data_IF_086262813648
#
_entry.id   IF_086262813648
#
_cell.length_a   1.000
_cell.length_b   1.000
_cell.length_c   1.000
_cell.angle_alpha   90.00
_cell.angle_beta   90.00
_cell.angle_gamma   90.00
#
_symmetry.space_group_name_H-M   'P 1'
#
loop_
_entity.id
_entity.type
_entity.pdbx_description
1 polymer ?
#
# COMPACT_ATOMS: atom_id res chain seq x y z
N UNK A 1 -7.37 -15.52 20.01
CA UNK A 1 -6.24 -16.37 18.47
C UNK A 1 -7.69 -16.82 17.65
N UNK A 2 -8.09 -16.74 16.84
CA UNK A 2 -8.31 -17.87 15.38
C UNK A 2 -7.17 -17.55 14.79
N UNK A 3 -6.22 -18.29 14.92
CA UNK A 3 -5.00 -18.68 14.18
C UNK A 3 -5.50 -20.12 13.35
N UNK A 4 -6.04 -19.68 11.69
CA UNK A 4 -6.74 -20.51 11.24
C UNK A 4 -5.79 -20.96 11.04
N UNK A 5 -5.82 -22.28 10.87
CA UNK A 5 -4.03 -23.02 10.35
C UNK A 5 -4.52 -23.17 8.68
N UNK A 6 -3.82 -22.00 7.94
CA UNK A 6 -3.67 -21.70 6.53
C UNK A 6 -4.06 -23.26 5.95
N UNK A 7 -5.33 -23.45 5.11
CA UNK A 7 -5.22 -24.56 3.87
C UNK A 7 -4.24 -24.74 3.22
N UNK A 8 -4.20 -25.68 2.47
CA UNK A 8 -3.15 -25.83 1.26
C UNK A 8 -3.32 -24.87 0.46
N UNK A 9 -2.53 -24.37 -0.46
CA UNK A 9 -2.08 -23.25 -1.07
C UNK A 9 -2.94 -23.18 -2.53
N UNK A 10 -3.56 -22.36 -2.86
CA UNK A 10 -4.06 -23.10 -4.39
C UNK A 10 -2.96 -24.26 -5.20
N UNK A 11 -1.89 -23.90 -5.15
CA UNK A 11 -1.34 -24.93 -6.13
C UNK A 11 -0.64 -26.22 -5.75
N UNK A 12 -1.10 -26.40 -4.12
CA UNK A 12 -0.76 -27.53 -3.96
C UNK A 12 -1.94 -28.69 -3.70
N UNK A 13 -3.33 -27.58 -3.59
CA UNK A 13 -4.79 -28.45 -4.40
C UNK A 13 -4.79 -29.10 -5.26
N UNK A 14 -3.83 -29.05 -6.43
CA UNK A 14 -3.99 -29.90 -7.57
C UNK A 14 -2.77 -30.62 -7.49
N UNK A 15 -1.83 -30.79 -6.38
CA UNK A 15 -0.92 -31.70 -6.07
C UNK A 15 0.16 -31.29 -7.13
N UNK A 16 0.14 -30.09 -7.58
CA UNK A 16 1.12 -29.35 -8.53
C UNK A 16 2.92 -29.24 -7.87
N UNK A 17 2.74 -29.06 -7.00
CA UNK A 17 3.82 -29.19 -5.88
C UNK A 17 4.65 -30.60 -6.14
N UNK A 18 4.50 -31.17 -6.99
CA UNK A 18 5.77 -32.47 -7.20
C UNK A 18 6.99 -31.96 -7.43
N UNK A 19 8.16 -32.38 -6.96
CA UNK A 19 9.43 -32.23 -6.79
C UNK A 19 9.89 -30.82 -7.36
N UNK A 20 9.35 -29.84 -6.00
CA UNK A 20 9.85 -28.63 -6.06
C UNK A 20 10.40 -27.87 -7.36
N UNK A 21 9.54 -28.11 -8.22
CA UNK A 21 8.75 -27.56 -9.95
C UNK A 21 7.66 -26.91 -9.62
N UNK A 22 6.89 -25.71 -9.88
CA UNK A 22 5.95 -25.27 -9.97
C UNK A 22 5.89 -24.53 -11.12
N UNK A 23 4.33 -24.55 -11.94
CA UNK A 23 4.44 -24.17 -12.93
C UNK A 23 2.94 -22.88 -12.91
N UNK A 24 3.38 -21.51 -13.28
CA UNK A 24 2.68 -20.47 -12.09
C UNK A 24 1.32 -20.29 -13.51
N UNK A 25 0.92 -21.32 -14.16
CA UNK A 25 -0.43 -21.60 -15.26
C UNK A 25 -0.52 -22.67 -15.11
N UNK A 26 -0.79 -23.28 -14.33
CA UNK A 26 -1.34 -24.54 -14.15
C UNK A 26 -2.38 -23.95 -13.01
N UNK A 27 -4.06 -23.48 -13.37
CA UNK A 27 -4.94 -22.68 -12.58
C UNK A 27 -5.97 -24.12 -12.06
N UNK A 28 -5.60 -25.43 -12.49
CA UNK A 28 -6.33 -26.24 -11.50
C UNK A 28 -6.57 -25.64 -10.28
N UNK A 29 -5.68 -25.70 -9.14
CA UNK A 29 -5.81 -25.46 -7.77
C UNK A 29 -6.60 -24.16 -7.72
N UNK A 30 -6.33 -23.23 -8.47
CA UNK A 30 -7.14 -21.92 -7.99
C UNK A 30 -8.77 -22.45 -8.43
N UNK A 31 -9.12 -23.28 -9.03
CA UNK A 31 -10.74 -23.23 -9.48
C UNK A 31 -11.04 -24.16 -8.31
N UNK A 32 -10.56 -25.22 -8.03
CA UNK A 32 -10.71 -25.96 -6.23
C UNK A 32 -10.87 -24.83 -5.21
N UNK A 33 -9.56 -24.15 -4.98
CA UNK A 33 -9.31 -23.33 -4.24
C UNK A 33 -10.79 -22.04 -4.14
N UNK A 34 -11.24 -21.84 -5.52
CA UNK A 34 -12.13 -20.82 -5.66
C UNK A 34 -13.45 -21.43 -5.39
N UNK A 35 -13.62 -22.63 -5.93
CA UNK A 35 -14.77 -23.26 -5.71
C UNK A 35 -15.17 -23.55 -3.77
N UNK A 36 -14.26 -24.04 -3.36
CA UNK A 36 -14.40 -24.21 -1.67
C UNK A 36 -14.68 -22.64 -1.07
N UNK A 37 -14.07 -21.91 -1.52
CA UNK A 37 -14.05 -19.95 -1.42
C UNK A 37 -15.99 -19.60 -1.67
N UNK A 38 -15.84 -19.79 -3.06
CA UNK A 38 -17.76 -19.65 -3.28
C UNK A 38 -18.56 -20.44 -2.05
N UNK A 39 -18.35 -21.66 -2.12
CA UNK A 39 -19.51 -22.70 -0.89
C UNK A 39 -19.18 -21.76 0.40
N UNK A 40 -18.24 -21.42 0.75
CA UNK A 40 -18.22 -20.89 1.87
C UNK A 40 -19.16 -19.29 2.21
N UNK A 41 -18.57 -18.75 1.23
CA UNK A 41 -19.18 -17.21 0.97
C UNK A 41 -21.07 -17.44 0.89
N UNK A 42 -21.21 -18.64 -0.01
CA UNK A 42 -22.81 -18.40 0.19
C UNK A 42 -22.94 -19.38 1.14
N UNK A 43 -22.23 -20.30 1.63
CA UNK A 43 -23.17 -20.45 3.49
C UNK A 43 -23.23 -19.22 4.26
N UNK A 44 -22.31 -18.64 4.26
CA UNK A 44 -22.49 -17.31 5.29
C UNK A 44 -24.01 -16.25 4.25
N UNK A 45 -23.81 -16.08 3.27
CA UNK A 45 -25.10 -15.65 2.94
C UNK A 45 -26.21 -15.96 2.81
N UNK A 46 -26.30 -17.40 2.92
CA UNK A 46 -28.01 -18.35 3.57
C UNK A 46 -27.97 -18.06 4.73
N UNK A 47 -27.33 -17.96 5.93
CA UNK A 47 -27.08 -17.46 7.22
C UNK A 47 -27.74 -16.14 7.64
N UNK A 48 -27.52 -15.37 6.28
CA UNK A 48 -28.22 -14.06 6.43
C UNK A 48 -27.09 -13.25 6.79
N UNK A 49 -25.98 -13.85 6.60
CA UNK A 49 -24.22 -12.81 7.26
C UNK A 49 -24.25 -12.05 6.18
N UNK A 50 -23.92 -10.59 6.08
CA UNK A 50 -23.42 -9.33 5.47
C UNK A 50 -22.37 -9.37 5.09
N UNK A 51 -21.48 -9.30 4.08
CA UNK A 51 -19.76 -8.65 4.47
C UNK A 51 -19.95 -7.54 3.33
N UNK A 52 -19.55 -6.73 4.13
CA UNK A 52 -19.55 -5.11 3.26
C UNK A 52 -18.05 -4.89 2.56
N UNK A 53 -17.13 -5.66 3.27
CA UNK A 53 -15.71 -5.85 3.21
C UNK A 53 -14.70 -7.18 3.09
N UNK A 54 -13.88 -7.17 2.17
CA UNK A 54 -13.05 -8.03 2.20
C UNK A 54 -11.57 -7.56 2.31
N UNK A 55 -10.64 -7.76 2.96
CA UNK A 55 -9.30 -7.06 2.88
C UNK A 55 -7.87 -8.75 2.56
N UNK A 56 -7.99 -8.94 1.85
CA UNK A 56 -7.22 -9.92 1.78
C UNK A 56 -5.64 -10.35 1.71
N UNK A 57 -5.36 -11.12 2.39
CA UNK A 57 -3.76 -11.08 2.43
C UNK A 57 -2.64 -12.18 1.53
N UNK A 58 -2.74 -12.79 0.55
CA UNK A 58 -2.48 -13.27 -0.76
C UNK A 58 -1.22 -13.33 -0.85
N UNK A 59 0.04 -12.96 -0.35
CA UNK A 59 1.28 -13.21 -0.23
C UNK A 59 1.76 -14.12 -1.02
N UNK A 60 1.35 -14.97 -1.81
CA UNK A 60 1.88 -16.46 -1.69
C UNK A 60 2.38 -16.38 -3.32
N UNK A 61 2.29 -17.85 -4.48
CA UNK A 61 2.56 -17.88 -5.54
C UNK A 61 1.42 -17.22 -6.54
N UNK A 62 1.91 -16.56 -7.60
CA UNK A 62 3.23 -16.80 -8.08
C UNK A 62 4.05 -15.62 -7.84
N UNK A 63 3.78 -14.76 -7.36
CA UNK A 63 3.97 -13.43 -6.69
C UNK A 63 5.42 -13.36 -5.90
N UNK A 64 6.19 -15.09 -4.60
CA UNK A 64 7.36 -15.12 -4.17
C UNK A 64 8.55 -16.02 -5.82
N UNK A 65 7.34 -16.57 -6.47
CA UNK A 65 8.53 -17.39 -7.15
C UNK A 65 9.68 -16.69 -7.73
N UNK A 66 10.87 -17.05 -8.04
CA UNK A 66 12.00 -16.68 -8.52
C UNK A 66 12.24 -17.21 -10.11
N UNK A 67 12.64 -16.73 -11.07
CA UNK A 67 12.67 -16.93 -12.38
C UNK A 67 13.36 -18.72 -12.49
N UNK A 68 14.28 -18.44 -11.63
CA UNK A 68 14.87 -20.32 -11.59
C UNK A 68 13.73 -21.07 -10.87
N UNK A 69 12.81 -21.19 -10.59
CA UNK A 69 11.63 -22.12 -10.17
C UNK A 69 10.69 -22.40 -11.48
N UNK A 70 10.95 -21.77 -12.36
CA UNK A 70 9.85 -22.07 -13.51
C UNK A 70 10.75 -22.29 -14.54
N UNK A 71 12.02 -21.92 -14.96
CA UNK A 71 12.95 -22.68 -16.15
C UNK A 71 13.41 -23.99 -15.82
N UNK A 72 12.52 -25.29 -16.96
CA UNK A 72 12.19 -26.27 -17.17
C UNK A 72 11.52 -26.81 -17.64
N UNK A 73 11.98 -27.86 -18.34
CA UNK A 73 11.62 -28.67 -19.62
C UNK A 73 9.47 -28.61 -19.26
N UNK A 74 8.95 -27.77 -20.39
CA UNK A 74 7.70 -28.24 -20.41
C UNK A 74 7.01 -27.48 -19.73
N UNK A 75 7.67 -25.95 -19.27
CA UNK A 75 7.62 -24.86 -18.57
C UNK A 75 6.58 -24.11 -19.74
N UNK A 76 5.30 -23.65 -19.59
CA UNK A 76 3.98 -23.07 -19.62
C UNK A 76 4.47 -21.23 -20.01
N UNK A 77 5.71 -21.14 -18.92
CA UNK A 77 5.45 -19.50 -19.12
C UNK A 77 6.46 -19.15 -20.13
N UNK A 78 5.48 -17.70 -20.71
CA UNK A 78 6.11 -17.59 -21.81
C UNK A 78 7.73 -16.76 -22.27
N UNK A 79 8.48 -17.59 -23.90
CA UNK A 79 9.84 -17.49 -23.97
C UNK A 79 10.40 -15.76 -23.06
N UNK A 80 9.20 -14.50 -23.82
CA UNK A 80 9.88 -13.64 -23.31
C UNK A 80 9.40 -13.52 -22.16
N UNK A 81 8.66 -13.58 -21.31
CA UNK A 81 8.70 -13.74 -19.86
C UNK A 81 10.29 -14.07 -18.70
N UNK A 82 10.81 -15.37 -19.74
CA UNK A 82 11.65 -15.65 -19.16
C UNK A 82 12.94 -15.36 -19.48
N UNK A 83 13.19 -14.32 -20.44
CA UNK A 83 13.98 -13.52 -20.76
C UNK A 83 15.58 -13.28 -19.71
N UNK A 84 14.63 -12.57 -18.89
CA UNK A 84 15.31 -11.79 -17.75
C UNK A 84 14.86 -11.90 -16.56
N UNK A 85 15.16 -11.71 -15.45
CA UNK A 85 14.40 -11.33 -14.30
C UNK A 85 13.15 -10.51 -13.80
N UNK A 86 13.72 -9.23 -14.68
CA UNK A 86 12.72 -7.87 -14.57
C UNK A 86 11.34 -8.75 -14.91
N UNK A 87 11.80 -8.75 -16.67
CA UNK A 87 10.79 -9.49 -17.29
C UNK A 87 9.78 -10.58 -16.40
N UNK A 88 10.62 -11.38 -16.24
CA UNK A 88 9.89 -12.34 -15.44
C UNK A 88 9.09 -11.74 -14.07
N UNK A 89 9.36 -10.97 -13.43
CA UNK A 89 9.20 -10.29 -12.14
C UNK A 89 7.87 -9.54 -13.02
N UNK A 90 7.90 -8.94 -13.98
CA UNK A 90 6.69 -8.36 -14.34
C UNK A 90 5.53 -9.00 -14.51
N UNK A 91 6.06 -10.42 -15.18
CA UNK A 91 5.02 -11.20 -15.62
C UNK A 91 4.29 -11.73 -14.76
N UNK A 92 5.12 -12.34 -13.35
CA UNK A 92 4.45 -13.03 -12.58
C UNK A 92 3.80 -12.01 -11.71
N UNK A 93 4.08 -11.28 -11.81
CA UNK A 93 3.05 -9.65 -11.00
C UNK A 93 1.67 -9.53 -11.63
N UNK A 94 1.89 -9.27 -13.14
CA UNK A 94 0.27 -9.47 -13.49
C UNK A 94 -0.84 -10.44 -13.97
N UNK A 95 0.25 -11.96 -13.81
CA UNK A 95 -0.33 -12.99 -13.50
C UNK A 95 -1.00 -13.07 -12.35
N UNK A 96 -0.30 -13.00 -10.76
CA UNK A 96 -0.43 -12.91 -9.60
C UNK A 96 -2.03 -12.14 -9.81
N UNK A 97 -1.98 -10.39 -9.82
CA UNK A 97 -3.05 -9.88 -9.96
C UNK A 97 -3.98 -10.39 -10.57
N UNK A 98 -3.88 -11.16 -12.05
CA UNK A 98 -4.86 -11.90 -12.51
C UNK A 98 -5.49 -12.66 -11.80
N UNK A 99 -4.50 -13.74 -10.98
CA UNK A 99 -5.39 -14.87 -10.29
C UNK A 99 -5.99 -14.32 -9.07
N UNK A 100 -5.58 -13.50 -8.42
CA UNK A 100 -6.56 -13.18 -7.39
C UNK A 100 -7.65 -12.21 -7.85
N UNK A 101 -7.46 -11.49 -8.54
CA UNK A 101 -8.98 -11.18 -9.12
C UNK A 101 -9.94 -12.13 -9.53
N UNK A 102 -9.19 -13.25 -10.24
CA UNK A 102 -10.24 -13.74 -10.94
C UNK A 102 -11.37 -14.66 -9.83
N UNK A 103 -9.82 -15.67 -8.74
CA UNK A 103 -10.53 -16.62 -8.36
C UNK A 103 -10.78 -16.40 -6.51
N UNK A 104 -10.24 -15.31 -5.98
CA UNK A 104 -10.85 -14.10 -5.29
C UNK A 104 -11.93 -13.52 -5.29
N UNK A 105 -11.54 -12.64 -6.04
CA UNK A 105 -12.31 -10.83 -5.75
C UNK A 105 -13.93 -11.55 -6.59
N UNK A 106 -14.00 -11.74 -7.57
CA UNK A 106 -15.00 -12.48 -8.36
C UNK A 106 -16.23 -13.42 -7.84
N UNK A 107 -15.61 -14.45 -6.75
CA UNK A 107 -16.35 -15.10 -5.75
C UNK A 107 -16.99 -14.11 -5.04
N UNK A 108 -16.63 -13.72 -4.29
CA UNK A 108 -16.93 -11.94 -3.68
C UNK A 108 -17.86 -11.15 -3.67
N UNK A 109 -17.46 -10.76 -5.03
CA UNK A 109 -18.65 -9.98 -5.26
C UNK A 109 -19.80 -10.35 -6.57
N UNK A 110 -19.56 -11.95 -6.79
CA UNK A 110 -20.57 -12.87 -7.07
C UNK A 110 -21.50 -12.92 -6.06
N UNK A 111 -21.12 -13.28 -5.17
CA UNK A 111 -21.90 -13.47 -3.58
C UNK A 111 -22.63 -12.41 -3.33
N UNK A 112 -21.98 -11.41 -2.97
CA UNK A 112 -22.37 -9.92 -2.08
C UNK A 112 -21.69 -8.82 -2.94
N UNK A 113 -22.48 -8.50 -4.00
CA UNK A 113 -22.46 -7.48 -4.85
C UNK A 113 -21.76 -5.67 -4.90
N UNK A 114 -22.55 -5.71 -3.46
CA UNK A 114 -21.84 -4.24 -3.19
C UNK A 114 -20.39 -4.47 -2.62
N UNK A 115 -19.92 -5.68 -2.12
CA UNK A 115 -18.35 -5.82 -1.29
C UNK A 115 -17.51 -4.94 -2.00
N UNK A 116 -16.62 -4.49 -0.69
CA UNK A 116 -15.53 -3.37 -0.95
C UNK A 116 -14.51 -4.74 -0.98
N UNK A 117 -13.60 -4.79 -1.80
CA UNK A 117 -12.79 -5.81 -1.85
C UNK A 117 -11.39 -5.35 -2.41
N UNK A 118 -10.64 -5.54 -1.96
CA UNK A 118 -8.59 -5.32 -1.87
C UNK A 118 -7.84 -6.69 -1.73
N UNK A 119 -6.75 -6.66 -2.21
CA UNK A 119 -5.39 -7.93 -1.55
C UNK A 119 -4.40 -7.02 -1.40
N UNK A 120 -3.38 -7.12 -0.52
CA UNK A 120 -2.12 -7.15 -0.28
C UNK A 120 -1.71 -6.45 -1.69
N UNK A 121 -0.93 -5.24 -1.18
CA UNK A 121 -0.02 -4.67 -2.62
C UNK A 121 -1.07 -4.87 -3.81
N UNK A 122 -2.40 -4.87 -3.90
CA UNK A 122 -3.10 -4.53 -5.05
C UNK A 122 -3.05 -3.26 -5.42
N UNK A 123 -2.25 -2.57 -5.72
CA UNK A 123 -2.38 -1.20 -6.34
C UNK A 123 -1.81 -1.00 -7.84
N UNK A 124 -2.54 0.82 -8.05
CA UNK A 124 -1.83 1.03 -9.73
C UNK A 124 -0.93 1.33 -9.16
N UNK A 125 -0.35 1.47 -10.80
CA UNK A 125 1.34 1.67 -10.83
C UNK A 125 1.39 2.19 -12.69
N UNK A 126 1.95 3.10 -12.80
CA UNK A 126 2.40 4.06 -14.19
C UNK A 126 3.51 3.98 -14.46
N UNK A 127 3.82 3.96 -15.85
CA UNK A 127 5.23 3.82 -16.18
C UNK A 127 5.75 5.52 -15.57
N UNK A 128 5.64 6.63 -16.06
CA UNK A 128 5.52 8.26 -15.87
C UNK A 128 5.66 8.47 -13.87
N UNK A 129 4.91 7.82 -13.46
CA UNK A 129 5.21 7.74 -11.64
C UNK A 129 5.04 6.41 -11.07
N UNK A 130 5.76 5.11 -11.24
CA UNK A 130 5.75 3.86 -10.83
C UNK A 130 5.69 3.82 -9.25
N UNK A 131 4.92 2.72 -8.74
CA UNK A 131 5.10 2.61 -7.81
C UNK A 131 6.58 1.53 -7.22
N UNK A 132 7.15 1.56 -6.57
CA UNK A 132 8.15 0.55 -6.13
C UNK A 132 8.26 -0.13 -4.91
N UNK A 133 8.82 -1.34 -5.36
CA UNK A 133 9.02 -2.40 -4.29
C UNK A 133 9.59 -2.00 -3.29
N UNK A 134 10.31 -2.75 -2.39
CA UNK A 134 10.62 -2.88 -0.80
C UNK A 134 12.17 -2.64 -1.19
N UNK A 135 12.63 -3.22 -2.60
CA UNK A 135 13.65 -3.13 -3.02
C UNK A 135 13.92 -2.01 -4.31
N UNK A 136 13.58 -1.02 -4.16
CA UNK A 136 13.41 0.14 -4.97
C UNK A 136 13.29 0.00 -6.49
N UNK A 137 13.17 -1.12 -6.69
CA UNK A 137 12.49 -1.32 -8.52
C UNK A 137 10.94 -1.18 -8.52
N UNK A 138 10.98 -0.92 -9.70
CA UNK A 138 9.38 0.08 -10.41
C UNK A 138 8.52 -1.12 -10.65
N UNK A 139 7.35 -1.40 -10.18
CA UNK A 139 6.30 -1.89 -10.66
C UNK A 139 5.83 -1.91 -12.05
N UNK A 140 5.39 -2.90 -12.93
CA UNK A 140 4.82 -2.38 -14.33
C UNK A 140 3.73 -1.63 -13.95
N UNK A 141 2.72 -1.43 -15.23
CA UNK A 141 1.63 -1.32 -14.72
C UNK A 141 0.41 -2.06 -14.98
N UNK A 142 -0.39 -2.11 -13.70
CA UNK A 142 -0.79 -3.20 -13.17
C UNK A 142 -2.60 -2.49 -13.57
N UNK A 143 -3.49 -3.44 -13.79
CA UNK A 143 -5.02 -3.57 -13.91
C UNK A 143 -5.55 -4.04 -12.72
N UNK A 144 -6.02 -3.62 -11.75
CA UNK A 144 -6.94 -4.14 -10.82
C UNK A 144 -7.74 -5.17 -10.63
N UNK A 145 -8.66 -5.19 -12.17
CA UNK A 145 -9.52 -6.06 -12.34
C UNK A 145 -10.51 -6.22 -11.77
N UNK A 146 -11.04 -6.95 -11.05
CA UNK A 146 -12.26 -6.95 -10.63
C UNK A 146 -12.37 -6.71 -9.09
N UNK A 147 -11.28 -6.06 -8.44
CA UNK A 147 -11.18 -5.30 -7.18
C UNK A 147 -11.42 -4.23 -7.40
N UNK A 148 -12.23 -3.35 -6.13
CA UNK A 148 -13.09 -2.41 -6.03
C UNK A 148 -12.42 -0.99 -4.96
N UNK A 149 -11.24 -1.18 -4.50
CA UNK A 149 -10.29 -1.10 -3.97
C UNK A 149 -8.59 -1.12 -3.76
N UNK A 150 -8.09 -0.28 -4.20
CA UNK A 150 -6.42 -0.34 -4.12
C UNK A 150 -5.81 -0.60 -2.21
N UNK A 151 -5.25 -0.97 -2.32
CA UNK A 151 -4.23 -1.52 -1.17
C UNK A 151 -2.75 -1.06 -1.46
N UNK A 152 -2.51 0.48 -1.46
CA UNK A 152 -1.07 0.73 -1.32
C UNK A 152 -0.28 0.47 -0.19
N UNK A 153 0.59 0.43 0.33
CA UNK A 153 1.39 0.31 1.60
C UNK A 153 2.20 1.24 2.23
N UNK A 154 1.63 1.78 3.51
CA UNK A 154 2.81 2.85 4.16
C UNK A 154 3.63 2.12 5.16
N UNK A 155 4.29 1.74 5.22
CA UNK A 155 4.92 0.63 5.79
C UNK A 155 6.57 1.16 6.46
N UNK A 156 6.55 1.37 7.59
CA UNK A 156 8.37 1.45 8.17
C UNK A 156 8.85 0.26 8.25
N UNK A 157 9.07 -0.87 7.07
CA UNK A 157 9.95 -1.74 6.71
C UNK A 157 11.16 -1.57 6.65
N UNK A 158 11.88 -3.21 7.25
CA UNK A 158 13.20 -2.90 7.84
C UNK A 158 13.73 -3.07 6.27
N UNK A 159 13.33 -4.01 4.85
CA UNK A 159 13.91 -3.92 3.63
C UNK A 159 14.06 -2.73 3.06
N UNK A 160 12.60 -1.98 2.83
CA UNK A 160 12.67 -0.59 2.39
C UNK A 160 13.87 0.15 2.77
N UNK A 161 14.05 0.07 4.31
CA UNK A 161 14.98 1.10 5.17
C UNK A 161 16.30 0.66 4.58
N UNK A 162 16.57 -0.57 4.59
CA UNK A 162 18.05 -1.01 4.11
C UNK A 162 18.71 -0.43 2.75
N UNK A 163 17.03 -0.64 1.39
CA UNK A 163 17.53 -0.70 0.81
C UNK A 163 17.38 1.55 0.16
N UNK A 164 16.88 2.02 0.86
CA UNK A 164 16.85 3.76 1.39
C UNK A 164 17.99 4.54 1.92
N UNK A 165 18.45 3.66 3.23
CA UNK A 165 19.54 4.27 4.13
C UNK A 165 20.72 4.21 3.39
N UNK A 166 21.26 5.47 3.88
CA UNK A 166 22.98 5.74 3.47
C UNK A 166 23.88 4.56 3.93
N UNK A 167 24.83 4.05 3.06
CA UNK A 167 25.95 3.21 3.70
C UNK A 167 26.54 3.91 4.50
N UNK A 168 26.66 5.01 5.06
CA UNK A 168 27.46 5.70 6.31
C UNK A 168 26.61 5.54 7.31
N UNK A 169 26.49 6.04 8.82
CA UNK A 169 26.14 6.11 9.46
C UNK A 169 25.00 6.65 10.04
N UNK A 170 24.16 6.52 10.35
CA UNK A 170 23.04 7.70 10.79
C UNK A 170 23.14 8.25 11.88
N UNK A 171 23.45 9.64 11.84
CA UNK A 171 23.45 10.68 12.57
C UNK A 171 22.41 10.88 13.74
N UNK A 172 21.47 10.66 13.47
CA UNK A 172 20.18 11.28 14.30
C UNK A 172 18.61 10.34 13.64
N UNK A 173 17.93 10.55 14.56
CA UNK A 173 16.90 9.97 14.43
C UNK A 173 15.67 11.24 13.98
N UNK A 174 16.52 12.57 13.28
CA UNK A 174 15.43 13.18 12.16
C UNK A 174 15.96 12.25 10.73
N UNK A 175 17.15 11.99 10.84
CA UNK A 175 17.71 10.99 9.49
C UNK A 175 16.85 9.62 9.21
N UNK A 176 16.44 8.89 10.32
CA UNK A 176 15.30 8.25 10.29
C UNK A 176 14.10 8.20 10.21
N UNK A 177 13.50 9.69 10.94
CA UNK A 177 12.61 9.61 10.38
C UNK A 177 12.28 10.20 8.85
N UNK A 178 13.11 10.79 8.15
CA UNK A 178 12.89 10.94 7.12
C UNK A 178 13.07 10.02 6.02
N UNK A 179 13.56 9.21 6.34
CA UNK A 179 14.08 7.89 5.44
C UNK A 179 12.37 6.80 5.65
N UNK A 180 12.12 7.03 6.79
CA UNK A 180 10.55 6.32 6.42
C UNK A 180 9.42 7.30 6.06
N UNK A 181 9.89 8.32 6.13
CA UNK A 181 8.38 9.36 5.83
C UNK A 181 8.73 9.56 4.23
N UNK A 182 9.45 9.13 3.62
CA UNK A 182 9.80 8.68 2.13
C UNK A 182 9.14 7.22 1.68
N UNK A 183 9.47 6.35 2.24
CA UNK A 183 9.14 5.17 2.14
C UNK A 183 7.40 4.86 2.44
N UNK A 184 6.98 5.73 3.65
CA UNK A 184 5.59 5.51 3.77
C UNK A 184 4.83 6.37 2.64
N UNK A 185 5.36 7.24 2.06
CA UNK A 185 4.27 8.32 1.13
C UNK A 185 4.61 7.86 0.19
N UNK A 186 5.90 6.68 -0.53
CA UNK A 186 5.75 6.33 -2.03
C UNK A 186 5.16 5.74 -2.38
N UNK A 187 4.31 4.96 -1.94
CA UNK A 187 3.85 3.87 -2.53
C UNK A 187 1.90 4.46 -3.15
N UNK A 188 1.43 5.03 -1.64
CA UNK A 188 0.17 5.79 -1.76
C UNK A 188 0.56 6.89 -2.64
N UNK A 189 1.53 7.57 -2.51
CA UNK A 189 1.46 8.88 -3.60
C UNK A 189 1.68 8.27 -5.26
N UNK A 190 2.02 6.93 -5.62
CA UNK A 190 2.05 6.85 -6.69
C UNK A 190 0.59 6.47 -7.37
N UNK A 191 0.52 5.04 -6.49
CA UNK A 191 -1.32 5.15 -6.23
C UNK A 191 -2.10 5.80 -7.04
N UNK A 192 -2.63 7.11 -5.40
CA UNK A 192 -2.83 8.29 -6.05
C UNK A 192 -3.06 8.47 -7.37
N UNK A 193 -1.60 8.97 -7.52
CA UNK A 193 -1.59 9.24 -9.20
C UNK A 193 -2.60 8.83 -10.23
N UNK A 194 -1.75 7.07 -9.77
CA UNK A 194 -2.38 6.04 -11.24
C UNK A 194 -4.32 6.10 -10.83
N UNK A 195 -4.25 6.27 -9.58
CA UNK A 195 -5.65 5.92 -9.95
C UNK A 195 -6.42 7.30 -10.81
N UNK A 196 -6.20 8.27 -9.95
CA UNK A 196 -6.62 9.58 -10.67
C UNK A 196 -6.77 10.09 -12.07
N UNK A 197 -5.77 9.15 -12.70
CA UNK A 197 -5.93 9.19 -14.13
C UNK A 197 -6.46 7.75 -15.10
N UNK A 198 -6.57 6.55 -14.19
CA UNK A 198 -6.24 5.29 -14.99
C UNK A 198 -8.03 4.59 -14.36
N UNK A 199 -8.25 4.89 -13.18
CA UNK A 199 -9.31 4.59 -11.96
C UNK A 199 -9.62 5.38 -11.25
N UNK A 200 -10.73 6.77 -11.21
CA UNK A 200 -10.86 7.59 -10.10
C UNK A 200 -12.13 6.81 -9.51
N UNK A 201 -13.03 5.98 -9.46
CA UNK A 201 -13.67 5.27 -8.83
C UNK A 201 -13.74 4.38 -8.11
N UNK A 202 -12.02 4.04 -7.75
CA UNK A 202 -11.54 2.88 -6.63
C UNK A 202 -11.21 3.65 -5.31
N UNK A 203 -11.98 3.15 -4.18
CA UNK A 203 -11.34 3.49 -3.51
C UNK A 203 -9.67 2.99 -3.17
N UNK A 204 -8.89 3.50 -2.02
CA UNK A 204 -7.96 2.98 -1.26
C UNK A 204 -8.12 3.26 -0.25
N UNK A 205 -7.66 1.81 0.30
CA UNK A 205 -7.60 1.00 1.96
C UNK A 205 -6.18 0.97 1.86
N UNK A 206 -5.44 2.16 2.75
CA UNK A 206 -4.03 1.67 3.02
C UNK A 206 -3.73 1.32 3.72
N UNK A 207 -2.80 0.29 3.82
CA UNK A 207 -2.14 -0.43 4.97
C UNK A 207 -0.98 0.48 5.42
N UNK A 208 -0.97 0.78 6.80
CA UNK A 208 -0.41 1.55 7.48
C UNK A 208 0.41 0.32 8.94
N UNK A 209 1.59 0.78 9.00
CA UNK A 209 2.67 -0.02 10.36
C UNK A 209 3.84 1.26 10.32
N UNK A 210 4.26 1.68 11.62
CA UNK A 210 5.04 2.52 11.93
C UNK A 210 6.50 1.28 12.27
N UNK A 211 6.75 -0.08 12.00
CA UNK A 211 7.56 -1.07 11.86
C UNK A 211 6.73 -2.08 11.57
N UNK A 212 8.03 -2.75 10.57
CA UNK A 212 7.49 -3.99 10.16
C UNK A 212 9.07 -4.88 9.81
N UNK A 213 9.04 -6.06 9.82
CA UNK A 213 10.58 -6.16 10.69
C UNK A 213 10.52 -7.79 9.78
N UNK A 214 11.06 -7.78 8.88
CA UNK A 214 11.32 -8.93 7.69
C UNK A 214 12.56 -9.08 7.89
N UNK A 215 13.50 -8.97 8.00
CA UNK A 215 15.03 -9.02 8.15
C UNK A 215 15.30 -9.30 9.84
N UNK A 216 15.24 -10.34 10.38
CA UNK A 216 15.15 -10.17 11.59
C UNK A 216 16.98 -10.08 12.22
N UNK A 217 17.58 -10.87 11.42
CA UNK A 217 18.99 -11.08 11.99
C UNK A 217 19.69 -9.30 11.50
N UNK A 218 18.76 -8.58 10.97
CA UNK A 218 19.81 -6.98 10.78
C UNK A 218 18.97 -6.31 11.78
N UNK A 219 19.62 -5.18 12.67
CA UNK A 219 19.27 -4.54 13.41
C UNK A 219 18.94 -3.33 12.44
N UNK A 220 17.60 -2.89 12.75
CA UNK A 220 16.80 -1.94 12.13
C UNK A 220 16.48 -0.55 12.70
N UNK A 221 16.89 0.68 13.14
CA UNK A 221 16.08 1.90 13.83
C UNK A 221 14.64 2.09 13.41
N UNK A 222 14.14 2.16 14.43
CA UNK A 222 12.69 2.47 13.97
C UNK A 222 11.94 3.92 13.98
N UNK A 223 11.13 4.48 13.24
CA UNK A 223 10.38 5.58 13.05
C UNK A 223 10.27 6.04 14.59
N UNK A 224 10.80 6.98 14.37
CA UNK A 224 9.78 8.18 15.59
C UNK A 224 7.98 7.92 15.33
N UNK A 225 7.73 7.94 17.20
CA UNK A 225 5.78 8.10 17.14
C UNK A 225 5.62 9.30 16.66
N UNK A 226 6.28 10.44 16.46
CA UNK A 226 5.85 11.48 16.07
C UNK A 226 5.85 11.95 14.74
N UNK A 227 6.94 11.31 14.24
CA UNK A 227 6.79 11.63 12.38
C UNK A 227 5.93 10.34 11.85
N UNK A 228 5.70 9.09 12.47
CA UNK A 228 4.66 8.74 11.89
C UNK A 228 3.18 9.03 11.90
N UNK A 229 2.66 9.36 13.04
CA UNK A 229 1.74 10.22 13.07
C UNK A 229 1.83 11.34 11.98
N UNK A 230 2.74 11.93 11.63
CA UNK A 230 2.66 13.20 10.65
C UNK A 230 2.42 12.39 9.50
N UNK A 231 3.39 11.50 8.97
CA UNK A 231 3.28 10.25 7.96
C UNK A 231 1.69 9.96 7.64
N UNK A 232 0.72 9.87 8.52
CA UNK A 232 -0.34 9.12 8.69
C UNK A 232 -1.19 10.26 8.02
N UNK A 233 -0.94 11.36 8.72
CA UNK A 233 -2.17 12.73 8.37
C UNK A 233 -1.85 13.16 6.84
N UNK A 234 -0.57 12.86 5.79
CA UNK A 234 0.22 12.99 4.58
C UNK A 234 -0.45 11.83 4.21
N UNK A 235 -0.67 11.15 4.41
CA UNK A 235 -1.28 9.53 4.03
C UNK A 235 -3.09 10.01 3.53
N UNK A 236 -3.73 10.03 4.64
CA UNK A 236 -5.04 10.82 4.23
C UNK A 236 -5.45 11.68 3.43
N UNK A 237 -4.08 13.25 3.23
CA UNK A 237 -4.06 14.18 1.95
C UNK A 237 -3.55 13.40 0.64
N UNK A 238 -3.05 12.33 0.26
CA UNK A 238 -2.73 11.56 -0.53
C UNK A 238 -3.66 10.79 -1.17
N UNK A 239 -5.28 10.99 -0.48
CA UNK A 239 -6.61 10.32 -1.13
C UNK A 239 -6.57 8.65 -0.91
N UNK A 240 -6.52 8.72 0.68
CA UNK A 240 -6.31 7.60 1.46
C UNK A 240 -8.11 7.82 1.48
N UNK A 241 -8.78 6.47 1.39
CA UNK A 241 -10.39 6.32 1.73
C UNK A 241 -10.54 5.61 2.81
N UNK A 242 -9.19 4.68 3.36
CA UNK A 242 -9.44 3.84 4.90
C UNK A 242 -8.13 3.78 5.46
N UNK A 243 -7.54 3.09 6.61
CA UNK A 243 -6.79 2.87 6.78
C UNK A 243 -6.18 1.86 7.47
N UNK A 244 -6.24 0.29 7.52
CA UNK A 244 -5.80 -0.82 8.22
C UNK A 244 -4.28 -1.05 8.52
N UNK A 245 -4.59 -0.97 9.74
CA UNK A 245 -3.00 -0.76 11.15
C UNK A 245 -2.44 -2.49 10.99
N UNK A 246 -1.31 -2.19 10.26
CA UNK A 246 -0.88 -3.57 10.35
C UNK A 246 -0.19 -3.65 11.61
N UNK A 247 -0.22 -4.53 12.35
CA UNK A 247 0.54 -4.44 13.67
C UNK A 247 1.16 -5.92 13.87
N UNK A 248 2.57 -6.22 13.31
CA UNK A 248 2.99 -7.69 13.83
C UNK A 248 3.15 -7.66 15.11
N UNK A 249 2.22 -8.99 15.72
CA UNK A 249 3.02 -9.25 17.62
C UNK A 249 3.71 -9.54 17.59
N UNK A 250 5.26 -9.31 17.73
CA UNK A 250 6.05 -10.08 18.01
C UNK A 250 6.62 -10.04 19.16
N UNK A 251 7.24 -11.53 20.05
CA UNK A 251 7.53 -11.26 21.19
C UNK A 251 8.33 -10.08 21.83
N UNK A 252 7.99 -9.62 23.11
CA UNK A 252 8.58 -8.50 23.40
C UNK A 252 8.58 -6.95 22.97
N UNK A 253 7.57 -6.82 21.78
CA UNK A 253 7.12 -5.91 21.23
C UNK A 253 5.72 -5.66 21.21
N UNK A 254 4.93 -6.35 21.95
CA UNK A 254 3.83 -5.96 21.84
C UNK A 254 3.13 -4.86 22.28
N UNK A 255 3.76 -4.13 23.23
CA UNK A 255 3.13 -2.45 23.42
C UNK A 255 3.60 -1.69 22.11
N UNK A 256 3.92 -2.14 20.50
CA UNK A 256 4.45 -1.38 19.72
C UNK A 256 3.14 -1.65 19.44
N UNK A 257 2.78 -2.60 19.07
CA UNK A 257 1.14 -3.15 18.34
C UNK A 257 0.48 -2.32 19.00
N UNK A 258 -0.04 -2.40 19.79
CA UNK A 258 -0.67 -0.91 20.58
C UNK A 258 -1.24 0.05 20.20
N UNK A 259 0.55 0.61 21.05
CA UNK A 259 0.55 2.32 20.31
C UNK A 259 0.60 2.81 18.78
N UNK A 260 0.48 1.97 17.96
CA UNK A 260 0.45 2.24 16.69
C UNK A 260 -1.04 2.06 16.62
N UNK A 261 -1.96 1.64 16.98
CA UNK A 261 -3.05 1.35 17.01
C UNK A 261 -3.65 2.78 16.97
N UNK A 262 -3.15 3.24 18.38
CA UNK A 262 -4.01 4.49 19.26
C UNK A 262 -3.23 5.37 18.63
N UNK A 263 -2.23 5.73 18.11
CA UNK A 263 -0.85 6.76 16.68
C UNK A 263 -2.16 6.86 15.43
N UNK A 264 -3.05 5.72 15.13
CA UNK A 264 -3.91 6.00 13.93
C UNK A 264 -4.62 6.13 14.41
N UNK A 265 -5.26 6.04 15.64
CA UNK A 265 -6.63 6.28 15.88
C UNK A 265 -7.18 7.72 16.34
N UNK A 266 -5.43 8.05 16.92
CA UNK A 266 -5.78 9.41 17.42
C UNK A 266 -5.65 10.94 15.87
N UNK A 267 -4.82 10.26 14.88
CA UNK A 267 -5.08 10.59 13.89
C UNK A 267 -5.55 10.72 13.41
N UNK A 268 -6.54 9.49 12.91
CA UNK A 268 -7.79 9.68 12.17
C UNK A 268 -9.08 10.27 13.07
N UNK A 269 -8.90 10.57 14.24
CA UNK A 269 -9.88 11.75 15.18
C UNK A 269 -9.51 12.96 15.02
N UNK A 270 -8.39 13.50 14.12
CA UNK A 270 -7.55 14.64 13.76
C UNK A 270 -8.41 15.15 12.58
N UNK A 271 -8.53 13.80 11.91
CA UNK A 271 -8.97 13.79 10.25
C UNK A 271 -10.19 13.91 9.90
N UNK A 272 -10.87 13.24 11.13
CA UNK A 272 -12.44 13.50 11.20
C UNK A 272 -13.45 14.51 10.70
N UNK A 273 -12.81 15.48 11.29
CA UNK A 273 -13.38 16.60 10.95
C UNK A 273 -13.30 17.31 9.49
N UNK A 274 -12.86 16.63 8.66
CA UNK A 274 -12.47 17.00 7.10
C UNK A 274 -12.80 15.83 6.27
N UNK A 275 -13.81 14.31 7.06
CA UNK A 275 -13.96 13.25 5.93
C UNK A 275 -14.99 13.94 5.00
N UNK A 276 -15.84 14.74 5.01
CA UNK A 276 -16.80 15.62 3.48
C UNK A 276 -15.54 15.61 2.42
N UNK A 277 -14.82 16.62 2.87
CA UNK A 277 -13.66 16.77 1.69
C UNK A 277 -12.16 16.16 1.22
N UNK A 278 -11.91 15.33 2.25
CA UNK A 278 -11.21 13.98 1.94
C UNK A 278 -11.60 13.30 1.08
N UNK A 279 -12.80 12.75 1.10
CA UNK A 279 -13.58 12.01 0.13
C UNK A 279 -14.08 12.56 -1.15
N UNK A 280 -14.19 13.84 -1.15
CA UNK A 280 -14.74 14.05 -2.42
C UNK A 280 -13.63 15.64 -3.04
N UNK A 281 -12.38 15.10 -2.16
CA UNK A 281 -11.49 15.94 -2.77
C UNK A 281 -10.04 15.64 -4.24
N UNK A 282 -9.85 16.19 -4.95
CA UNK A 282 -8.71 16.33 -5.64
C UNK A 282 -7.80 16.65 -4.49
N UNK A 283 -6.38 15.11 -5.01
CA UNK A 283 -5.03 15.38 -4.33
C UNK A 283 -4.44 16.60 -5.19
N UNK A 284 -3.86 17.28 -4.54
CA UNK A 284 -3.25 18.43 -4.78
C UNK A 284 -1.50 18.05 -5.24
N UNK A 285 -0.74 17.28 -4.35
CA UNK A 285 0.65 16.93 -4.50
C UNK A 285 0.76 15.69 -4.22
N UNK A 286 1.59 14.84 -5.49
CA UNK A 286 2.01 13.53 -5.25
C UNK A 286 3.52 13.60 -4.80
N UNK A 287 3.93 14.16 -4.79
CA UNK A 287 5.33 14.67 -4.64
C UNK A 287 5.89 13.76 -3.30
N UNK A 288 6.63 12.64 -3.57
CA UNK A 288 7.48 12.41 -2.23
C UNK A 288 8.39 13.25 -1.96
N UNK A 289 8.63 12.85 -0.36
CA UNK A 289 9.44 14.05 0.07
C UNK A 289 11.06 13.10 0.54
N UNK A 290 11.99 13.66 -0.19
CA UNK A 290 13.31 12.89 -0.77
C UNK A 290 14.01 12.27 0.57
N UNK A 291 14.54 11.21 0.66
CA UNK A 291 14.98 10.41 1.50
C UNK A 291 16.37 10.84 2.14
N UNK A 292 17.18 11.38 1.42
CA UNK A 292 17.99 12.11 1.59
C UNK A 292 18.73 13.19 1.99
N UNK A 293 17.81 14.43 1.44
CA UNK A 293 17.81 15.50 1.63
C UNK A 293 16.63 16.53 2.61
N UNK A 294 17.09 16.82 3.47
CA UNK A 294 16.09 17.47 4.40
C UNK A 294 15.67 18.57 3.71
N UNK A 295 14.11 18.44 3.40
CA UNK A 295 12.95 19.78 2.52
C UNK A 295 11.89 19.77 3.10
N UNK A 296 11.38 21.17 3.19
CA UNK A 296 9.77 21.34 3.60
C UNK A 296 9.26 20.54 2.57
N UNK A 297 7.75 19.56 2.99
CA UNK A 297 6.88 19.17 2.22
C UNK A 297 5.54 19.31 2.35
N UNK A 298 4.33 18.93 1.70
CA UNK A 298 3.44 19.01 1.92
C UNK A 298 2.30 18.42 1.00
N UNK A 299 0.75 18.04 1.63
CA UNK A 299 -0.15 17.05 0.91
C UNK A 299 -1.39 17.98 1.09
N UNK A 300 -2.39 18.01 0.40
CA UNK A 300 -3.77 18.59 0.34
C UNK A 300 -4.64 17.98 -0.39
N UNK A 301 -5.83 18.22 -0.19
CA UNK A 301 -7.18 17.76 -1.36
C UNK A 301 -7.78 19.35 -1.24
N UNK A 302 -8.28 19.49 -2.67
CA UNK A 302 -9.44 20.31 -3.10
C UNK A 302 -10.49 20.21 -3.42
N UNK A 303 -11.13 20.48 -3.06
CA UNK A 303 -12.61 20.46 -3.55
C UNK A 303 -13.22 21.84 -4.30
N UNK A 304 -14.55 22.58 -4.67
CA UNK A 304 -15.14 23.16 -5.01
C UNK A 304 -15.05 24.22 -4.39
N UNK A 305 -15.39 24.20 -2.91
CA UNK A 305 -15.59 25.10 -2.06
C UNK A 305 -14.01 25.54 -0.97
N UNK A 306 -12.98 25.16 -1.74
CA UNK A 306 -11.64 25.60 -1.47
C UNK A 306 -10.39 24.12 -1.20
N UNK A 307 -9.54 24.67 -0.24
CA UNK A 307 -8.55 23.69 0.01
C UNK A 307 -8.05 23.21 1.08
N UNK A 308 -7.57 22.09 1.89
CA UNK A 308 -7.34 21.57 2.80
C UNK A 308 -5.54 21.11 2.68
N UNK A 309 -4.75 21.84 3.40
CA UNK A 309 -3.42 21.64 3.18
C UNK A 309 -2.77 21.35 4.45
N UNK A 310 -2.04 20.52 4.67
CA UNK A 310 -1.02 20.02 5.51
C UNK A 310 0.28 20.65 5.35
N UNK A 311 1.38 21.51 6.09
CA UNK A 311 2.74 21.64 5.31
C UNK A 311 3.57 21.09 6.48
N UNK A 312 4.69 21.02 5.85
CA UNK A 312 5.50 20.10 7.56
C UNK A 312 7.12 20.43 6.78
N UNK A 313 7.86 20.72 7.88
CA UNK A 313 9.33 20.79 7.52
C UNK A 313 10.32 19.73 9.04
N UNK A 314 10.84 18.69 8.33
CA UNK A 314 11.72 18.11 9.09
C UNK A 314 12.94 19.04 9.66
N UNK A 315 13.15 20.37 9.37
CA UNK A 315 14.01 21.27 10.12
C UNK A 315 13.52 21.42 11.06
N UNK A 316 14.57 23.01 12.00
CA UNK A 316 14.35 23.59 13.35
C UNK A 316 13.28 24.61 12.93
N UNK A 317 13.60 25.50 11.80
CA UNK A 317 12.76 26.26 11.94
C UNK A 317 11.76 26.68 10.78
N UNK A 318 10.61 27.48 11.17
CA UNK A 318 9.92 27.63 10.31
C UNK A 318 10.31 28.06 8.71
N UNK A 319 9.69 27.16 7.92
CA UNK A 319 10.22 27.34 6.34
C UNK A 319 8.63 27.83 5.60
N UNK A 320 9.33 28.85 5.05
CA UNK A 320 7.83 29.68 3.97
C UNK A 320 7.80 28.43 2.07
N UNK A 321 6.58 27.49 2.11
CA UNK A 321 6.08 27.45 1.08
C UNK A 321 4.88 27.74 0.04
N UNK A 322 5.52 28.40 -1.17
CA UNK A 322 4.67 28.58 -2.16
C UNK A 322 3.91 27.61 -2.64
N UNK A 323 2.14 27.56 -2.46
CA UNK A 323 1.30 26.60 -2.81
C UNK A 323 0.44 26.87 -4.07
N UNK A 324 0.60 26.43 -5.02
CA UNK A 324 -0.62 26.50 -5.56
C UNK A 324 -2.27 26.36 -5.38
N UNK A 325 -3.54 26.29 -5.17
CA UNK A 325 -4.70 26.18 -4.50
C UNK A 325 -5.09 25.92 -5.91
N UNK A 326 -4.87 26.97 -7.25
CA UNK A 326 -5.65 26.18 -8.31
C UNK A 326 -4.79 27.25 -9.06
N UNK A 327 -4.95 26.69 -10.43
CA UNK A 327 -4.14 27.56 -11.67
C UNK A 327 -3.87 28.90 -11.79
N UNK A 328 -2.90 29.28 -11.60
CA UNK A 328 -2.90 30.72 -11.15
C UNK A 328 -3.14 31.10 -9.61
N UNK A 329 -3.25 30.64 -9.02
CA UNK A 329 -3.92 30.97 -7.71
C UNK A 329 -2.87 30.56 -6.75
N UNK A 330 -1.67 31.09 -6.14
CA UNK A 330 -0.39 31.04 -5.02
C UNK A 330 -0.53 31.47 -3.93
N UNK A 331 -0.54 30.80 -2.95
CA UNK A 331 -0.03 31.35 -1.56
C UNK A 331 1.11 31.09 -1.11
N UNK A 332 1.46 31.81 -0.01
CA UNK A 332 2.39 31.40 0.62
C UNK A 332 2.34 31.13 2.10
N UNK A 333 2.96 29.46 2.46
CA UNK A 333 2.14 28.95 3.74
C UNK A 333 3.58 28.43 4.68
N UNK A 334 3.46 28.69 5.68
CA UNK A 334 4.53 28.56 6.49
C UNK A 334 4.13 26.96 6.60
N UNK A 335 5.54 26.37 7.18
CA UNK A 335 5.83 24.70 7.32
C UNK A 335 6.59 24.69 8.28
N UNK A 336 6.37 24.60 9.42
CA UNK A 336 6.66 24.19 11.49
C UNK A 336 7.11 23.12 11.29
N UNK A 337 8.34 22.81 12.08
CA UNK A 337 9.02 21.51 12.22
C UNK A 337 7.57 20.58 13.31
N UNK A 338 6.47 21.41 13.65
CA UNK A 338 5.62 20.36 14.01
C UNK A 338 4.56 19.74 12.94
N UNK A 339 4.40 20.57 11.65
CA UNK A 339 3.45 20.49 10.96
C UNK A 339 2.26 21.10 11.50
N UNK A 340 1.70 22.23 9.95
CA UNK A 340 0.68 22.36 10.45
C UNK A 340 -0.63 22.54 9.26
N UNK A 341 -1.80 22.18 10.12
CA UNK A 341 -3.03 21.81 8.69
C UNK A 341 -3.39 23.02 8.94
N UNK A 342 -3.78 23.86 7.16
CA UNK A 342 -4.10 24.95 6.53
C UNK A 342 -5.33 24.73 6.14
N UNK A 343 -6.62 25.22 6.53
CA UNK A 343 -7.95 25.74 5.73
C UNK A 343 -7.89 26.49 4.56
N UNK A 344 -7.98 26.44 3.51
CA UNK A 344 -8.56 28.03 2.36
C UNK A 344 -10.02 27.96 1.72
N UNK A 345 -10.68 29.16 1.90
CA UNK A 345 -12.07 28.51 1.84
C UNK A 345 -11.86 29.19 0.25
N UNK A 346 -12.92 28.78 -0.69
CA UNK A 346 -12.75 29.63 -1.81
C UNK A 346 -13.34 31.28 -1.67
N UNK A 347 -12.13 31.83 -2.35
CA UNK A 347 -12.55 33.51 -2.96
C UNK A 347 -13.35 34.00 -4.02
#
# INVERSE_FOLDING_TARGET
YLEGKGGAWPYDLAGDFRAGRLDPVNFAGWRIASQRFRSELEAFAREGVRIDAAWLDYENAPINLSRHDVVFPGSRVPAAALADDRRFRHYRRQLWQTLTSTYFAAPLREVFPGIAVTNWVVSASRADFPLLDWTNRAHPRTDIGLFTATNPLAYGIDVAFHNNAPKYRLESQVQVDRIYTHILLRQVSADAHARRLDAPHLESMVWVSRWVRDMPERRTPVMSRAAYREALRHVWLRGADGMMVFNPVVDGYEKMAIREALDAASVYREMAPHAQRLKAGEVMNFSVPDAHRPAPFWSGVRTADGALVRTYNPGRDDIVLRIELRPGERVDVVAPPGGKTHRFPRR
#
